data_IF_686207632796
#
_entry.id   IF_686207632796
#
_cell.length_a   1.000
_cell.length_b   1.000
_cell.length_c   1.000
_cell.angle_alpha   90.00
_cell.angle_beta   90.00
_cell.angle_gamma   90.00
#
_symmetry.space_group_name_H-M   'P 1'
#
loop_
_entity.id
_entity.type
_entity.pdbx_description
1 polymer ?
#
# COMPACT_ATOMS: atom_id res chain seq x y z
N UNK A 1 -45.87 -4.67 92.85
CA UNK A 1 -46.73 -5.37 91.71
C UNK A 1 -46.09 -5.64 90.39
N UNK A 2 -45.71 -6.91 90.53
CA UNK A 2 -45.74 -7.63 89.45
C UNK A 2 -44.91 -6.81 88.05
N UNK A 3 -43.46 -7.79 88.14
CA UNK A 3 -43.25 -9.31 87.18
C UNK A 3 -42.56 -9.23 85.63
N UNK A 4 -42.17 -9.29 85.10
CA UNK A 4 -41.37 -10.90 84.60
C UNK A 4 -40.07 -10.68 83.72
N UNK A 5 -39.27 -11.88 84.82
CA UNK A 5 -38.32 -11.43 83.49
C UNK A 5 -38.51 -12.07 82.39
N UNK A 6 -37.59 -12.04 81.57
CA UNK A 6 -37.54 -12.95 80.17
C UNK A 6 -35.88 -12.87 79.68
N UNK A 7 -35.24 -14.18 79.85
CA UNK A 7 -34.23 -14.27 78.95
C UNK A 7 -33.81 -14.06 77.79
N UNK A 8 -32.68 -13.05 77.27
CA UNK A 8 -32.39 -13.47 76.48
C UNK A 8 -31.59 -14.58 75.97
N UNK A 9 -32.41 -15.22 74.89
CA UNK A 9 -31.37 -16.24 74.22
C UNK A 9 -30.49 -15.26 72.76
N UNK A 10 -29.34 -15.74 73.58
CA UNK A 10 -28.66 -15.05 71.90
C UNK A 10 -28.03 -16.22 71.12
N UNK A 11 -28.63 -16.07 69.89
CA UNK A 11 -28.59 -16.75 68.74
C UNK A 11 -27.39 -16.29 67.84
N UNK A 12 -26.68 -16.54 67.71
CA UNK A 12 -25.25 -16.82 66.70
C UNK A 12 -25.48 -17.34 65.93
N UNK A 13 -25.88 -16.12 64.78
CA UNK A 13 -25.87 -16.23 63.53
C UNK A 13 -24.69 -16.53 62.66
N UNK A 14 -23.85 -17.31 62.78
CA UNK A 14 -22.81 -17.42 61.74
C UNK A 14 -22.94 -17.23 59.89
N UNK A 15 -22.51 -15.97 59.94
CA UNK A 15 -23.05 -15.63 58.62
C UNK A 15 -21.45 -15.88 57.58
N UNK A 16 -21.26 -17.39 57.11
CA UNK A 16 -20.42 -17.43 56.04
C UNK A 16 -20.25 -17.05 54.50
N UNK A 17 -19.10 -15.80 54.75
CA UNK A 17 -18.82 -15.05 53.61
C UNK A 17 -18.45 -16.40 52.47
N UNK A 18 -19.12 -16.89 51.99
CA UNK A 18 -18.60 -17.58 50.55
C UNK A 18 -18.21 -16.48 49.79
N UNK A 19 -16.38 -16.08 49.66
CA UNK A 19 -16.05 -15.36 48.90
C UNK A 19 -15.76 -16.00 47.41
N UNK A 20 -17.15 -15.77 46.82
CA UNK A 20 -16.87 -16.24 45.32
C UNK A 20 -15.73 -15.70 44.25
N UNK A 21 -14.61 -15.84 44.44
CA UNK A 21 -13.27 -15.60 43.66
C UNK A 21 -13.83 -15.62 42.16
N UNK A 22 -14.22 -14.40 41.56
CA UNK A 22 -14.18 -14.40 40.15
C UNK A 22 -12.59 -14.33 40.04
N UNK A 23 -12.47 -15.06 39.41
CA UNK A 23 -11.26 -15.62 38.96
C UNK A 23 -11.60 -14.90 37.52
N UNK A 24 -11.40 -13.76 37.06
CA UNK A 24 -11.69 -12.87 35.89
C UNK A 24 -9.94 -13.40 35.06
N UNK A 25 -10.33 -14.69 34.73
CA UNK A 25 -9.50 -15.25 33.06
C UNK A 25 -9.74 -13.86 32.49
N UNK A 26 -9.13 -12.82 32.32
CA UNK A 26 -8.99 -11.57 31.20
C UNK A 26 -9.00 -13.09 29.92
N UNK A 27 -9.06 -13.07 29.22
CA UNK A 27 -8.85 -13.72 27.94
C UNK A 27 -8.44 -12.45 27.47
N UNK A 28 -7.01 -12.17 26.90
CA UNK A 28 -6.70 -10.78 26.39
C UNK A 28 -6.92 -11.81 24.94
N UNK A 29 -8.11 -11.68 24.42
CA UNK A 29 -8.41 -11.46 23.12
C UNK A 29 -7.02 -11.22 22.31
N UNK A 30 -6.20 -12.00 22.01
CA UNK A 30 -4.93 -11.50 21.22
C UNK A 30 -5.49 -10.90 20.01
N UNK A 31 -5.12 -9.46 19.85
CA UNK A 31 -5.51 -8.69 19.61
C UNK A 31 -4.92 -8.56 18.06
N UNK A 32 -5.49 -9.17 17.27
CA UNK A 32 -4.76 -9.57 15.96
C UNK A 32 -4.13 -8.55 15.13
N UNK A 33 -2.79 -8.84 14.73
CA UNK A 33 -1.87 -7.99 15.00
C UNK A 33 -1.96 -7.71 13.73
N UNK A 34 -2.11 -6.28 13.05
CA UNK A 34 -2.78 -5.56 11.79
C UNK A 34 -1.32 -5.91 10.30
N UNK A 35 -2.06 -6.73 9.84
CA UNK A 35 -0.34 -7.47 8.86
C UNK A 35 0.24 -6.24 8.29
N UNK A 36 1.50 -6.52 7.87
CA UNK A 36 2.60 -5.91 7.10
C UNK A 36 2.15 -6.29 5.66
N UNK A 37 1.59 -5.06 4.89
CA UNK A 37 1.42 -5.22 3.35
C UNK A 37 2.23 -4.06 2.72
N UNK A 38 3.04 -4.65 1.83
CA UNK A 38 4.33 -4.11 0.79
C UNK A 38 3.21 -4.05 -0.75
N UNK A 39 3.00 -2.53 -0.48
CA UNK A 39 2.23 -2.04 -1.86
C UNK A 39 2.86 -1.80 -3.24
N UNK A 40 4.24 -2.26 -2.93
CA UNK A 40 5.01 -1.77 -3.90
C UNK A 40 6.31 -2.25 -4.04
N UNK A 41 5.78 -3.71 -5.14
CA UNK A 41 7.10 -4.71 -5.26
C UNK A 41 6.80 -4.95 -6.59
N UNK A 42 8.51 -5.29 -7.49
CA UNK A 42 8.25 -5.84 -8.91
C UNK A 42 8.58 -7.43 -8.84
N UNK A 43 8.14 -8.28 -9.95
CA UNK A 43 8.63 -9.42 -10.11
C UNK A 43 9.31 -9.04 -11.95
N UNK A 44 10.41 -10.12 -11.78
CA UNK A 44 10.95 -10.28 -12.82
C UNK A 44 10.73 -11.48 -13.33
N UNK A 45 10.91 -11.88 -14.34
CA UNK A 45 11.19 -13.49 -15.44
C UNK A 45 12.66 -13.73 -15.49
N UNK A 46 13.22 -12.12 -15.86
CA UNK A 46 14.59 -12.59 -16.37
C UNK A 46 14.70 -12.31 -17.65
N UNK A 47 15.90 -11.67 -18.25
CA UNK A 47 16.24 -11.17 -19.74
C UNK A 47 16.31 -12.51 -20.76
N UNK A 48 16.27 -13.53 -20.33
CA UNK A 48 16.34 -14.83 -20.82
C UNK A 48 15.25 -15.44 -21.33
N UNK A 49 14.13 -15.19 -20.45
CA UNK A 49 12.68 -16.10 -20.53
C UNK A 49 12.05 -15.63 -21.73
N UNK A 50 11.98 -16.69 -22.67
CA UNK A 50 11.18 -17.18 -23.38
C UNK A 50 9.27 -16.59 -23.70
N UNK A 51 9.06 -17.63 -22.37
CA UNK A 51 7.76 -16.99 -21.94
C UNK A 51 7.16 -15.88 -21.53
N UNK A 52 7.70 -15.37 -21.09
CA UNK A 52 7.86 -13.75 -20.54
C UNK A 52 8.53 -12.58 -21.10
N UNK A 53 8.84 -12.39 -22.16
CA UNK A 53 10.39 -11.79 -22.86
C UNK A 53 9.70 -10.47 -21.95
N UNK A 54 10.82 -9.45 -22.17
CA UNK A 54 10.37 -7.80 -22.12
C UNK A 54 9.98 -7.04 -23.65
N UNK A 55 9.47 -6.53 -23.37
CA UNK A 55 8.76 -5.64 -24.94
C UNK A 55 9.80 -5.01 -25.07
N UNK A 56 9.98 -4.54 -26.58
CA UNK A 56 11.12 -3.97 -26.83
C UNK A 56 11.05 -2.37 -26.69
N UNK A 57 9.99 -1.98 -26.03
CA UNK A 57 9.65 -0.85 -25.94
C UNK A 57 10.24 -0.58 -24.53
N UNK A 58 9.98 -1.42 -23.35
CA UNK A 58 10.46 -1.41 -22.48
C UNK A 58 11.93 -1.07 -21.84
N UNK A 59 12.07 0.56 -20.70
CA UNK A 59 12.70 1.48 -20.66
C UNK A 59 14.64 0.88 -20.07
N UNK A 60 14.11 -0.71 -19.56
CA UNK A 60 15.51 -1.33 -18.96
C UNK A 60 15.14 -3.39 -18.66
N UNK A 61 15.98 -3.80 -18.77
CA UNK A 61 15.93 -5.03 -18.55
C UNK A 61 16.42 -5.69 -17.80
N UNK A 62 16.13 -6.08 -16.83
CA UNK A 62 16.66 -6.62 -15.82
C UNK A 62 17.18 -8.34 -16.20
N UNK A 63 17.73 -8.63 -15.27
CA UNK A 63 19.15 -10.31 -15.75
C UNK A 63 18.32 -10.67 -14.67
N UNK A 64 18.05 -10.14 -13.02
CA UNK A 64 17.74 -10.91 -11.85
C UNK A 64 16.60 -11.24 -12.19
N UNK A 65 16.20 -12.66 -11.75
CA UNK A 65 14.57 -13.19 -11.23
C UNK A 65 14.41 -13.18 -10.02
N UNK A 66 13.18 -12.56 -10.13
CA UNK A 66 12.40 -12.16 -8.93
C UNK A 66 11.08 -13.05 -8.99
N UNK A 67 11.21 -14.15 -9.01
CA UNK A 67 10.16 -14.89 -9.50
C UNK A 67 8.75 -14.31 -8.47
N UNK A 68 7.64 -15.02 -8.17
CA UNK A 68 6.25 -14.80 -7.32
C UNK A 68 7.04 -15.87 -5.99
N UNK A 69 7.49 -16.92 -6.56
CA UNK A 69 7.52 -18.50 -5.25
C UNK A 69 8.83 -17.28 -4.90
N UNK A 70 10.01 -16.73 -5.05
CA UNK A 70 11.12 -16.28 -4.54
C UNK A 70 10.59 -15.22 -3.44
N UNK A 71 9.19 -14.02 -4.37
CA UNK A 71 8.74 -13.60 -3.75
C UNK A 71 7.87 -13.48 -2.58
N UNK A 72 7.25 -14.72 -2.44
CA UNK A 72 6.27 -15.60 -1.21
C UNK A 72 7.48 -15.68 -0.10
N UNK A 73 8.50 -16.47 -0.74
CA UNK A 73 9.58 -16.93 0.29
C UNK A 73 10.09 -15.84 1.11
N UNK A 74 10.65 -15.03 0.64
CA UNK A 74 10.60 -13.19 1.21
C UNK A 74 10.58 -12.57 2.23
N UNK A 75 8.78 -12.86 1.73
CA UNK A 75 7.75 -11.95 2.61
C UNK A 75 7.33 -13.13 3.67
N UNK A 76 7.53 -14.03 4.02
CA UNK A 76 7.26 -15.15 4.73
C UNK A 76 8.63 -14.42 6.00
N UNK A 77 9.74 -14.96 5.30
CA UNK A 77 10.95 -14.69 6.39
C UNK A 77 10.92 -13.61 6.49
N UNK A 78 10.76 -12.55 5.69
CA UNK A 78 10.46 -10.88 6.49
C UNK A 78 9.39 -10.25 7.18
N UNK A 79 8.45 -11.58 7.47
CA UNK A 79 7.06 -10.91 8.06
C UNK A 79 5.99 -9.59 7.33
N UNK A 80 6.13 -10.44 6.11
CA UNK A 80 5.09 -9.58 5.35
C UNK A 80 4.08 -10.24 4.88
N UNK A 81 2.91 -9.90 5.17
CA UNK A 81 1.54 -11.18 4.90
C UNK A 81 1.10 -10.86 3.55
N UNK A 82 0.95 -9.99 3.24
CA UNK A 82 0.42 -9.72 1.73
C UNK A 82 1.47 -8.52 1.11
N UNK A 83 1.27 -8.69 -0.23
CA UNK A 83 1.96 -7.25 -1.26
C UNK A 83 1.13 -7.39 -2.42
N UNK A 84 1.19 -5.96 -3.06
CA UNK A 84 0.76 -5.52 -4.52
C UNK A 84 2.05 -5.74 -5.40
N UNK A 85 1.82 -6.66 -6.54
CA UNK A 85 2.89 -6.50 -7.56
C UNK A 85 2.39 -5.45 -8.45
N UNK A 86 3.35 -4.09 -8.09
CA UNK A 86 3.06 -3.14 -9.26
C UNK A 86 3.72 -4.04 -10.92
N UNK A 87 3.16 -4.19 -11.82
CA UNK A 87 3.19 -4.33 -13.06
C UNK A 87 4.65 -3.29 -13.62
N UNK A 88 5.36 -4.29 -13.94
CA UNK A 88 7.24 -3.33 -14.09
C UNK A 88 6.94 -3.02 -15.53
N UNK A 89 7.27 -1.25 -15.96
CA UNK A 89 7.58 -1.15 -17.11
C UNK A 89 7.91 -2.37 -18.28
N UNK A 90 9.02 -2.93 -17.98
CA UNK A 90 9.94 -3.90 -18.81
C UNK A 90 8.81 -4.80 -19.57
N UNK A 91 7.90 -4.62 -19.29
CA UNK A 91 6.71 -5.40 -19.84
C UNK A 91 5.37 -4.47 -20.63
N UNK A 92 6.15 -3.36 -20.52
CA UNK A 92 4.56 -2.40 -21.01
C UNK A 92 3.24 -2.96 -20.74
N UNK A 93 2.33 -3.04 -22.13
CA UNK A 93 0.93 -3.63 -21.90
C UNK A 93 0.96 -5.22 -21.97
N UNK A 94 2.01 -6.11 -21.47
CA UNK A 94 1.61 -6.95 -21.79
C UNK A 94 1.72 -7.52 -20.28
N UNK A 95 0.84 -8.12 -19.43
CA UNK A 95 0.74 -8.16 -18.08
C UNK A 95 0.64 -10.34 -18.08
N UNK A 96 0.82 -11.00 -18.71
CA UNK A 96 1.19 -12.52 -18.90
C UNK A 96 1.98 -12.66 -17.53
N UNK A 97 3.09 -12.17 -17.66
CA UNK A 97 3.65 -12.37 -15.87
C UNK A 97 2.93 -12.15 -14.69
N UNK A 98 2.13 -10.88 -14.51
CA UNK A 98 1.77 -10.31 -13.62
C UNK A 98 0.63 -11.45 -13.32
N UNK A 99 -0.28 -12.05 -14.71
CA UNK A 99 -1.67 -12.92 -14.22
C UNK A 99 -0.85 -14.20 -13.39
N UNK A 100 0.52 -14.20 -13.99
CA UNK A 100 1.41 -15.55 -13.69
C UNK A 100 1.69 -14.97 -11.95
N UNK A 101 2.14 -14.22 -11.47
CA UNK A 101 2.74 -13.85 -10.39
C UNK A 101 1.15 -14.15 -9.47
N UNK A 102 0.04 -13.43 -9.82
CA UNK A 102 -1.18 -13.44 -9.51
C UNK A 102 -1.48 -15.16 -8.53
N UNK A 103 -1.19 -15.43 -10.18
CA UNK A 103 -2.04 -17.16 -9.98
C UNK A 103 -1.14 -17.93 -8.98
N UNK A 104 -0.36 -17.44 -8.80
CA UNK A 104 1.16 -18.06 -8.23
C UNK A 104 0.79 -17.91 -6.48
N UNK A 105 0.97 -16.37 -6.47
CA UNK A 105 0.27 -15.86 -5.18
C UNK A 105 -1.03 -15.75 -4.17
N UNK A 106 -1.69 -16.44 -5.03
CA UNK A 106 -3.59 -16.48 -4.67
C UNK A 106 -3.90 -15.47 -3.77
N UNK A 107 -4.34 -15.62 -2.51
CA UNK A 107 -4.66 -14.20 -1.70
C UNK A 107 -3.47 -13.75 -1.44
N UNK A 108 -2.61 -14.22 -1.20
CA UNK A 108 -1.28 -12.91 -0.85
C UNK A 108 -0.41 -11.94 -1.92
N UNK A 109 -0.95 -11.72 -2.83
CA UNK A 109 -0.72 -11.15 -4.11
C UNK A 109 -2.13 -10.46 -4.63
N UNK A 110 -2.06 -9.45 -4.99
CA UNK A 110 -2.85 -8.25 -5.74
C UNK A 110 -1.95 -7.81 -6.53
N UNK A 111 -1.81 -7.08 -7.96
CA UNK A 111 -1.20 -6.26 -9.17
C UNK A 111 -2.11 -5.20 -9.14
N UNK A 112 -0.83 -4.40 -9.82
CA UNK A 112 -1.54 -2.77 -10.71
C UNK A 112 -1.05 -3.41 -12.01
N UNK A 113 -1.75 -2.84 -13.17
CA UNK A 113 -1.64 -2.87 -14.24
C UNK A 113 -1.12 -1.63 -14.97
N UNK A 114 -0.74 -1.77 -16.15
CA UNK A 114 0.07 -0.55 -16.76
C UNK A 114 -0.92 -0.60 -18.28
N UNK A 115 -1.14 0.67 -18.69
CA UNK A 115 -1.94 0.33 -20.00
C UNK A 115 -1.73 1.94 -20.67
N UNK A 116 -2.04 2.14 -21.86
CA UNK A 116 -1.57 3.54 -22.41
C UNK A 116 -2.48 4.32 -23.04
N UNK A 117 -2.73 5.37 -22.56
CA UNK A 117 -4.17 6.13 -22.98
C UNK A 117 -4.26 6.72 -24.86
N UNK A 118 -2.44 6.60 -25.32
CA UNK A 118 -2.75 6.76 -26.54
C UNK A 118 -2.90 5.26 -27.53
N UNK A 119 -3.24 4.30 -26.67
CA UNK A 119 -3.24 3.43 -27.66
C UNK A 119 -4.73 2.64 -27.21
N UNK A 120 -5.50 2.28 -28.49
CA UNK A 120 -7.25 2.57 -28.94
C UNK A 120 -7.65 1.66 -28.38
N UNK A 121 -7.11 0.61 -28.07
CA UNK A 121 -7.78 -0.69 -27.28
C UNK A 121 -7.31 -0.88 -25.93
N UNK A 122 -6.31 0.05 -25.20
CA UNK A 122 -6.38 -0.26 -24.08
C UNK A 122 -7.60 -0.23 -22.50
N UNK A 123 -8.36 0.21 -23.40
CA UNK A 123 -9.85 0.53 -22.15
C UNK A 123 -10.47 -0.84 -22.34
N UNK A 124 -10.49 -1.53 -23.90
CA UNK A 124 -10.90 -2.86 -23.88
C UNK A 124 -10.08 -4.08 -23.11
N UNK A 125 -8.67 -3.83 -23.45
CA UNK A 125 -7.76 -4.84 -23.10
C UNK A 125 -7.70 -4.45 -21.36
N UNK A 126 -7.83 -3.52 -21.07
CA UNK A 126 -7.99 -3.26 -19.52
C UNK A 126 -9.22 -4.00 -18.86
N UNK A 127 -10.14 -3.67 -18.84
CA UNK A 127 -11.93 -4.49 -19.00
C UNK A 127 -11.26 -6.33 -18.93
N UNK A 128 -10.75 -6.69 -20.15
CA UNK A 128 -10.57 -8.13 -20.28
C UNK A 128 -9.47 -8.91 -19.03
N UNK A 129 -8.24 -7.89 -18.87
CA UNK A 129 -7.50 -8.28 -17.67
C UNK A 129 -8.32 -8.31 -16.49
N UNK A 130 -9.06 -7.50 -16.15
CA UNK A 130 -10.11 -7.04 -14.79
C UNK A 130 -10.94 -8.46 -14.78
N UNK A 131 -11.72 -9.09 -15.84
CA UNK A 131 -12.24 -9.66 -15.85
C UNK A 131 -11.94 -10.99 -15.42
N UNK A 132 -10.61 -11.53 -16.36
CA UNK A 132 -10.09 -12.83 -16.08
C UNK A 132 -9.26 -12.77 -14.88
N UNK A 133 -8.86 -11.63 -13.89
CA UNK A 133 -8.40 -11.51 -12.84
C UNK A 133 -9.12 -10.82 -11.44
N UNK A 134 -10.58 -11.19 -11.07
CA UNK A 134 -11.70 -10.50 -10.45
C UNK A 134 -10.87 -10.58 -9.04
N UNK A 135 -11.38 -9.34 -8.51
CA UNK A 135 -10.40 -8.52 -7.56
C UNK A 135 -8.76 -8.79 -7.27
N UNK A 136 -8.49 -8.93 -7.96
CA UNK A 136 -6.71 -8.89 -8.35
C UNK A 136 -6.06 -8.21 -9.42
N UNK A 137 -6.57 -7.38 -9.92
CA UNK A 137 -6.23 -6.46 -10.79
C UNK A 137 -6.78 -4.80 -9.27
N UNK A 138 -5.91 -4.20 -9.04
CA UNK A 138 -6.35 -2.99 -7.98
C UNK A 138 -6.19 -1.68 -7.97
N UNK A 139 -5.14 -1.49 -9.13
CA UNK A 139 -4.98 -0.42 -9.94
C UNK A 139 -4.52 -0.12 -11.40
N UNK A 140 -4.75 1.01 -11.94
CA UNK A 140 -4.29 1.02 -13.05
C UNK A 140 -3.31 3.07 -12.90
N UNK A 141 -1.72 2.24 -13.39
CA UNK A 141 -0.67 2.91 -13.13
C UNK A 141 -0.48 3.61 -14.55
N UNK A 142 -0.47 5.11 -14.30
CA UNK A 142 0.14 5.97 -15.27
C UNK A 142 1.93 6.26 -14.39
N UNK A 143 2.71 6.44 -15.69
CA UNK A 143 3.79 7.51 -15.41
C UNK A 143 3.87 8.44 -16.06
N UNK A 144 4.42 9.35 -15.12
CA UNK A 144 5.03 10.71 -16.19
C UNK A 144 6.77 11.42 -15.75
N UNK A 145 7.57 10.77 -16.10
CA UNK A 145 8.65 11.08 -15.76
C UNK A 145 9.55 11.41 -17.10
N UNK A 146 9.38 10.36 -18.23
CA UNK A 146 10.13 11.10 -19.36
C UNK A 146 9.05 11.55 -20.18
N UNK A 147 9.83 12.61 -20.61
CA UNK A 147 9.39 13.52 -21.43
C UNK A 147 8.29 13.05 -22.84
N UNK A 148 9.45 12.10 -23.19
CA UNK A 148 9.05 11.60 -25.15
C UNK A 148 7.60 10.45 -24.58
N UNK A 149 7.56 9.97 -23.57
CA UNK A 149 6.61 8.96 -22.73
C UNK A 149 5.80 9.47 -21.95
N UNK A 150 5.13 11.12 -21.89
CA UNK A 150 4.29 11.54 -20.97
C UNK A 150 2.67 10.93 -21.32
N UNK A 151 2.12 11.30 -20.86
CA UNK A 151 0.22 10.84 -20.52
C UNK A 151 0.20 11.91 -21.62
N UNK A 152 -0.61 11.17 -22.46
CA UNK A 152 -1.71 13.15 -23.06
C UNK A 152 -2.28 13.74 -22.19
N UNK A 153 -1.56 14.76 -21.31
CA UNK A 153 -2.60 15.35 -21.01
C UNK A 153 -3.46 16.16 -21.57
N UNK A 154 -4.32 16.57 -20.78
CA UNK A 154 -5.62 17.77 -21.16
C UNK A 154 -6.34 17.24 -22.69
N UNK A 155 -5.88 16.12 -23.19
CA UNK A 155 -6.81 15.58 -24.42
C UNK A 155 -7.50 14.11 -23.56
N UNK A 156 -8.61 13.82 -24.64
CA UNK A 156 -9.64 13.52 -24.11
C UNK A 156 -9.60 11.55 -23.51
N UNK A 157 -8.50 11.11 -24.32
CA UNK A 157 -7.89 9.70 -24.30
C UNK A 157 -7.61 9.21 -22.53
N UNK A 158 -6.88 10.24 -22.43
CA UNK A 158 -6.30 10.34 -20.65
C UNK A 158 -7.51 9.98 -19.61
N UNK A 159 -8.36 11.22 -20.18
CA UNK A 159 -9.45 11.08 -19.59
C UNK A 159 -10.59 9.71 -19.80
N UNK A 160 -10.68 8.96 -20.72
CA UNK A 160 -11.35 8.24 -21.06
C UNK A 160 -10.77 6.76 -20.66
N UNK A 161 -9.61 6.59 -20.58
CA UNK A 161 -9.04 5.59 -19.56
C UNK A 161 -9.13 5.59 -18.41
N UNK A 162 -9.18 6.69 -17.50
CA UNK A 162 -8.92 6.87 -16.43
C UNK A 162 -10.50 6.81 -15.98
N UNK A 163 -11.44 7.07 -16.75
CA UNK A 163 -12.83 6.76 -16.48
C UNK A 163 -13.25 5.51 -16.74
N UNK A 164 -12.19 5.00 -17.42
CA UNK A 164 -12.99 3.61 -17.26
C UNK A 164 -12.27 2.43 -16.83
N UNK A 165 -10.84 2.68 -16.22
CA UNK A 165 -10.81 2.32 -14.90
C UNK A 165 -11.63 2.95 -13.45
N UNK A 166 -11.68 3.64 -12.98
CA UNK A 166 -12.71 3.96 -12.23
C UNK A 166 -13.94 3.44 -12.51
N UNK A 167 -14.92 3.33 -13.40
CA UNK A 167 -15.66 1.87 -13.22
C UNK A 167 -15.25 0.89 -13.34
N UNK A 168 -14.86 0.36 -13.22
CA UNK A 168 -14.32 -0.91 -13.04
C UNK A 168 -13.19 -1.29 -11.94
N UNK A 169 -13.96 -0.11 -10.81
CA UNK A 169 -13.45 -0.29 -9.47
C UNK A 169 -11.80 -0.15 -9.11
N UNK A 170 -10.85 -0.09 -9.89
CA UNK A 170 -9.63 0.19 -10.38
C UNK A 170 -9.44 2.04 -9.06
N UNK A 171 -8.64 1.63 -8.41
CA UNK A 171 -7.86 2.71 -8.06
C UNK A 171 -6.87 3.60 -8.87
N UNK A 172 -6.21 4.43 -9.10
CA UNK A 172 -5.48 5.56 -9.91
C UNK A 172 -3.85 5.06 -8.83
N UNK A 173 -2.76 4.72 -9.72
CA UNK A 173 -1.49 4.78 -9.12
C UNK A 173 -0.61 5.49 -10.10
N UNK A 174 -0.12 6.87 -9.61
CA UNK A 174 0.70 8.10 -10.27
C UNK A 174 2.04 7.43 -9.50
N UNK A 175 3.10 7.51 -10.97
CA UNK A 175 4.12 7.82 -10.86
C UNK A 175 4.79 8.14 -11.56
N UNK A 176 5.63 9.55 -10.93
CA UNK A 176 5.43 11.05 -11.72
C UNK A 176 6.75 11.34 -10.98
N UNK A 177 7.59 12.67 -11.93
CA UNK A 177 7.93 13.89 -11.33
C UNK A 177 7.63 15.44 -11.48
N UNK A 178 7.97 15.72 -10.00
CA UNK A 178 6.95 16.52 -9.22
C UNK A 178 6.30 17.37 -10.41
N UNK A 179 7.13 18.18 -11.55
CA UNK A 179 6.88 18.97 -12.86
C UNK A 179 5.89 18.49 -13.55
N UNK A 180 5.79 17.57 -13.76
CA UNK A 180 4.24 16.78 -14.38
C UNK A 180 2.86 17.02 -13.45
N UNK A 181 3.21 16.99 -12.18
CA UNK A 181 1.53 16.81 -11.33
C UNK A 181 0.32 17.32 -11.58
N UNK A 182 0.42 18.37 -12.22
CA UNK A 182 -0.57 20.02 -12.53
C UNK A 182 -0.75 18.75 -13.45
N UNK A 183 -0.41 18.27 -14.47
CA UNK A 183 -1.45 17.66 -15.79
C UNK A 183 -2.48 16.12 -15.16
N UNK A 184 -2.11 15.74 -13.78
CA UNK A 184 -3.46 14.97 -13.11
C UNK A 184 -4.35 15.39 -12.25
N UNK A 185 -3.85 16.42 -12.23
CA UNK A 185 -5.04 17.44 -11.26
C UNK A 185 -6.10 17.80 -11.61
N UNK A 186 -6.64 17.76 -12.33
CA UNK A 186 -7.94 17.66 -13.33
C UNK A 186 -8.36 17.06 -12.70
N UNK A 187 -8.60 15.57 -13.35
CA UNK A 187 -8.46 14.55 -13.64
C UNK A 187 -8.88 13.74 -11.49
N UNK A 188 -7.80 14.34 -10.85
CA UNK A 188 -7.92 13.81 -10.01
C UNK A 188 -9.62 14.57 -8.74
N UNK A 189 -9.47 15.97 -9.55
CA UNK A 189 -10.55 16.68 -8.99
C UNK A 189 -12.05 16.06 -9.79
N UNK A 190 -11.57 15.71 -10.85
CA UNK A 190 -12.99 15.42 -11.79
C UNK A 190 -13.62 13.74 -11.02
N UNK A 191 -12.60 12.99 -10.79
CA UNK A 191 -12.73 11.91 -10.55
C UNK A 191 -13.00 11.79 -8.69
N UNK A 192 -13.50 12.34 -7.84
CA UNK A 192 -13.05 12.23 -6.30
C UNK A 192 -13.41 11.43 -5.59
N UNK A 193 -14.49 10.55 -6.47
CA UNK A 193 -14.72 8.47 -6.13
C UNK A 193 -13.49 8.07 -5.77
N UNK A 194 -13.21 8.19 -7.18
CA UNK A 194 -11.65 6.96 -7.48
C UNK A 194 -10.55 7.38 -6.37
N UNK A 195 -9.72 6.45 -6.15
CA UNK A 195 -8.84 6.53 -4.88
C UNK A 195 -7.40 7.04 -6.23
N UNK A 196 -7.12 7.87 -5.61
CA UNK A 196 -4.97 7.92 -6.23
C UNK A 196 -4.31 8.23 -5.89
N UNK A 197 -3.74 6.96 -5.45
CA UNK A 197 -2.33 6.65 -5.09
C UNK A 197 -1.17 7.36 -5.73
N UNK A 198 -0.33 7.94 -4.74
CA UNK A 198 0.70 8.93 -5.17
C UNK A 198 1.61 7.76 -4.52
N UNK A 199 2.95 7.49 -5.72
CA UNK A 199 3.81 6.58 -5.62
C UNK A 199 5.33 7.62 -4.47
N UNK A 200 6.16 6.79 -4.47
CA UNK A 200 7.27 7.17 -3.67
C UNK A 200 7.29 8.56 -3.30
N UNK A 201 5.99 8.92 -1.97
CA UNK A 201 6.02 9.97 -1.48
C UNK A 201 6.02 11.45 -2.04
N UNK A 202 5.65 11.38 -3.79
CA UNK A 202 5.39 12.38 -4.53
C UNK A 202 6.98 12.62 -5.02
N UNK A 203 8.01 11.76 -4.93
CA UNK A 203 9.27 12.18 -5.26
C UNK A 203 10.10 13.17 -4.49
N UNK A 204 10.29 13.40 -3.53
CA UNK A 204 10.13 14.84 -3.02
C UNK A 204 11.56 15.74 -3.15
N UNK A 205 12.72 14.50 -3.65
CA UNK A 205 13.77 15.17 -3.91
C UNK A 205 14.07 15.47 -5.25
N UNK A 206 13.13 15.33 -6.39
CA UNK A 206 13.56 15.06 -7.51
C UNK A 206 12.72 15.98 -8.29
N UNK A 207 12.22 17.68 -7.47
CA UNK A 207 11.30 18.64 -7.92
C UNK A 207 12.15 20.03 -7.49
N UNK A 208 11.51 20.74 -8.13
CA UNK A 208 11.56 22.54 -7.00
C UNK A 208 10.45 22.17 -6.19
N UNK A 209 10.83 23.48 -5.09
CA UNK A 209 10.15 23.43 -3.93
C UNK A 209 8.50 23.75 -4.62
N UNK A 210 8.66 24.69 -5.48
CA UNK A 210 6.89 25.05 -6.05
C UNK A 210 6.28 23.47 -6.23
N UNK A 211 6.93 22.55 -7.15
CA UNK A 211 6.15 21.76 -7.74
C UNK A 211 6.25 21.01 -6.79
N UNK A 212 7.29 20.73 -6.10
CA UNK A 212 6.70 19.69 -4.26
C UNK A 212 5.53 20.13 -3.44
N UNK A 213 5.59 21.09 -3.46
CA UNK A 213 4.38 22.29 -3.02
C UNK A 213 2.76 21.79 -3.74
N UNK A 214 2.54 21.66 -4.71
CA UNK A 214 1.83 21.26 -5.76
C UNK A 214 1.51 20.04 -5.02
N UNK A 215 2.35 18.96 -5.16
CA UNK A 215 2.58 17.37 -5.27
C UNK A 215 1.48 17.08 -3.27
N UNK A 216 2.57 18.27 -2.66
CA UNK A 216 1.91 18.17 -0.95
C UNK A 216 0.08 19.19 -0.81
N UNK A 217 0.04 19.68 -1.46
CA UNK A 217 -0.99 20.29 -1.48
C UNK A 217 -2.50 19.42 -1.96
N UNK A 218 -2.25 18.58 -2.30
CA UNK A 218 -3.18 17.24 -3.19
C UNK A 218 -3.48 16.54 -2.03
N UNK A 219 -2.86 16.71 -0.72
CA UNK A 219 -3.92 16.18 0.52
C UNK A 219 -4.73 17.04 0.59
N UNK A 220 -5.80 18.10 0.37
CA UNK A 220 -6.55 18.78 0.20
C UNK A 220 -7.76 18.02 -0.73
N UNK A 221 -7.71 16.63 -1.44
CA UNK A 221 -8.35 16.13 -2.02
C UNK A 221 -8.64 14.71 -1.04
N UNK A 222 -9.82 14.28 -0.78
CA UNK A 222 -9.94 13.39 0.18
C UNK A 222 -9.26 12.15 -0.67
N UNK A 223 -9.56 11.89 -1.93
CA UNK A 223 -9.31 10.36 -2.55
C UNK A 223 -7.68 10.27 -2.86
N UNK A 224 -7.16 11.54 -2.61
CA UNK A 224 -5.78 11.12 -2.60
C UNK A 224 -5.14 10.30 -1.25
N UNK A 225 -4.14 9.38 -1.52
CA UNK A 225 -3.17 8.54 -0.80
C UNK A 225 -1.97 8.81 -1.31
N UNK A 226 -0.91 8.75 -0.25
CA UNK A 226 0.20 8.87 -0.18
C UNK A 226 0.99 7.75 0.10
N UNK A 227 2.20 6.68 -1.08
CA UNK A 227 2.81 5.96 -0.66
C UNK A 227 3.93 6.38 -0.12
N UNK A 228 4.29 5.44 1.15
CA UNK A 228 5.64 6.20 1.46
C UNK A 228 6.52 4.69 1.55
N UNK A 229 7.36 5.30 0.22
CA UNK A 229 8.11 4.21 -0.40
C UNK A 229 9.28 4.46 -1.18
N UNK A 230 10.55 3.92 -1.65
CA UNK A 230 11.71 4.58 -2.24
C UNK A 230 12.38 6.00 -1.28
N UNK A 231 12.64 5.47 0.11
CA UNK A 231 13.40 6.12 1.22
C UNK A 231 14.86 5.79 0.34
N UNK A 232 15.49 7.14 0.46
CA UNK A 232 16.51 7.31 0.48
C UNK A 232 17.64 6.53 1.04
N UNK A 233 19.07 6.35 0.67
CA UNK A 233 19.65 5.78 1.40
C UNK A 233 20.12 7.03 1.87
N UNK A 234 20.81 7.04 3.47
CA UNK A 234 21.43 7.74 4.04
C UNK A 234 23.31 8.23 4.03
N UNK A 235 23.32 6.84 3.27
CA UNK A 235 25.12 6.44 2.75
C UNK A 235 25.28 7.75 1.44
N UNK A 236 24.43 7.44 0.51
CA UNK A 236 24.59 8.04 -0.65
C UNK A 236 24.03 9.32 -0.92
N UNK A 237 22.84 9.18 -0.24
CA UNK A 237 21.97 10.90 -0.56
C UNK A 237 22.40 11.39 1.34
N UNK A 238 23.16 11.77 2.00
CA UNK A 238 22.86 12.23 3.09
C UNK A 238 22.26 13.63 3.32
N UNK A 239 21.63 14.41 2.62
CA UNK A 239 21.42 15.55 2.36
C UNK A 239 19.68 14.86 2.11
N UNK A 240 19.71 14.07 1.96
CA UNK A 240 18.04 13.42 1.87
C UNK A 240 17.07 13.12 3.08
N UNK A 241 16.74 13.53 3.61
CA UNK A 241 15.94 13.31 5.17
C UNK A 241 14.75 12.67 4.95
N UNK A 242 14.64 11.40 4.95
CA UNK A 242 13.36 10.93 4.75
C UNK A 242 12.23 10.83 5.78
N UNK A 243 13.03 10.99 6.94
CA UNK A 243 12.24 11.53 8.43
C UNK A 243 11.38 12.67 8.74
N UNK A 244 12.00 13.84 8.28
CA UNK A 244 11.47 15.28 7.51
C UNK A 244 10.65 14.96 6.81
N UNK A 245 10.58 14.60 5.69
CA UNK A 245 9.37 14.17 4.66
C UNK A 245 8.42 13.67 5.08
N UNK A 246 8.56 12.54 5.73
CA UNK A 246 7.70 11.25 6.24
C UNK A 246 6.92 11.87 7.85
N UNK A 247 7.06 12.88 8.37
CA UNK A 247 6.48 13.88 9.02
C UNK A 247 5.74 14.92 8.77
N UNK A 248 6.05 15.20 7.96
CA UNK A 248 5.14 16.52 6.54
C UNK A 248 3.56 16.02 6.03
N UNK A 249 4.38 14.67 5.37
CA UNK A 249 2.89 13.88 5.13
C UNK A 249 1.98 13.62 5.88
N UNK A 250 2.45 13.01 7.37
CA UNK A 250 1.73 12.34 8.45
C UNK A 250 0.81 13.58 8.93
N UNK A 251 1.35 14.74 8.63
CA UNK A 251 0.53 16.24 9.22
C UNK A 251 -0.37 16.73 8.06
N UNK A 252 -0.24 16.59 7.12
CA UNK A 252 -0.90 17.22 5.75
C UNK A 252 -2.12 15.44 5.31
N UNK A 253 -1.40 14.68 4.90
CA UNK A 253 -2.53 13.37 4.54
C UNK A 253 -3.03 12.68 5.75
N UNK A 254 -2.68 13.11 7.15
CA UNK A 254 -3.13 11.97 8.26
C UNK A 254 -2.62 10.26 8.24
N UNK A 255 -2.30 9.43 9.27
CA UNK A 255 -2.40 8.62 9.28
C UNK A 255 -3.04 7.53 8.41
N UNK A 256 -3.99 7.61 8.24
CA UNK A 256 -5.57 7.65 7.52
C UNK A 256 -4.96 7.44 5.84
N UNK A 257 -4.11 8.04 5.19
CA UNK A 257 -3.85 8.26 4.15
C UNK A 257 -2.57 8.42 3.46
N UNK A 258 -1.99 7.48 4.41
CA UNK A 258 -0.66 7.10 3.98
C UNK A 258 -0.73 4.88 3.92
N UNK A 259 0.08 4.94 3.17
CA UNK A 259 0.45 3.05 3.09
C UNK A 259 1.89 2.41 3.21
N UNK A 260 2.26 1.40 3.36
CA UNK A 260 3.41 1.68 3.12
C UNK A 260 3.81 1.05 2.16
N UNK A 261 5.31 0.93 1.18
CA UNK A 261 5.30 -0.07 0.00
C UNK A 261 7.31 0.29 -0.29
N UNK A 262 7.75 -0.68 -1.16
CA UNK A 262 8.80 -0.63 -1.82
C UNK A 262 9.85 -1.14 -1.02
N UNK A 263 9.64 -2.24 -0.09
CA UNK A 263 10.59 -3.04 0.67
C UNK A 263 11.38 -4.24 -0.04
N UNK A 264 11.10 -4.42 -1.74
CA UNK A 264 11.27 -5.80 -2.53
C UNK A 264 11.40 -5.03 -3.80
N UNK A 265 12.54 -5.51 -4.03
CA UNK A 265 13.25 -5.58 -5.67
C UNK A 265 14.48 -6.39 -6.06
N UNK A 266 14.89 -6.52 -7.29
CA UNK A 266 15.91 -7.41 -7.78
C UNK A 266 17.02 -7.54 -6.89
N UNK A 267 17.64 -6.67 -6.06
CA UNK A 267 18.64 -7.00 -4.75
C UNK A 267 18.09 -7.16 -3.38
N UNK A 268 17.08 -7.76 -3.24
CA UNK A 268 16.35 -7.75 -2.14
C UNK A 268 16.32 -9.24 -1.05
N UNK A 269 17.18 -9.63 -0.43
CA UNK A 269 16.91 -10.97 0.46
C UNK A 269 15.62 -10.79 1.94
N UNK A 270 15.70 -11.22 2.51
CA UNK A 270 14.63 -11.52 3.70
C UNK A 270 15.14 -10.64 4.53
N UNK A 271 16.55 -10.17 4.67
CA UNK A 271 16.64 -9.72 5.67
C UNK A 271 16.88 -8.19 5.47
N UNK A 272 16.69 -7.59 4.27
CA UNK A 272 16.77 -6.38 3.61
C UNK A 272 15.34 -5.81 3.24
N UNK A 273 14.51 -6.50 3.23
CA UNK A 273 13.18 -6.61 3.32
C UNK A 273 12.49 -6.13 4.22
N UNK A 274 12.93 -6.85 5.09
CA UNK A 274 12.97 -6.87 7.17
C UNK A 274 12.79 -5.56 7.13
N UNK A 275 14.43 -5.40 7.00
CA UNK A 275 15.10 -3.85 7.70
C UNK A 275 14.61 -2.83 6.75
N UNK A 276 14.11 -2.76 5.19
CA UNK A 276 13.14 -1.34 5.18
C UNK A 276 11.85 -1.46 5.51
N UNK A 277 10.58 -2.18 5.73
CA UNK A 277 9.94 -1.93 6.65
C UNK A 277 9.58 -1.61 8.34
N UNK A 278 10.61 -1.92 8.90
CA UNK A 278 11.39 -1.90 9.90
C UNK A 278 11.88 -0.45 10.08
N UNK A 279 12.85 0.07 9.06
CA UNK A 279 12.96 1.59 8.96
C UNK A 279 12.01 2.25 8.73
N UNK A 280 10.94 2.00 8.04
CA UNK A 280 10.36 2.32 7.65
C UNK A 280 9.08 2.95 8.90
N UNK A 281 8.84 1.81 9.88
CA UNK A 281 8.41 1.92 10.91
C UNK A 281 9.07 3.40 12.34
N UNK A 282 10.00 2.95 11.85
CA UNK A 282 11.10 3.92 13.11
C UNK A 282 10.93 5.49 12.75
N UNK A 283 10.50 5.65 11.01
CA UNK A 283 11.01 7.37 11.11
C UNK A 283 8.69 7.50 11.73
N UNK A 284 8.07 6.48 11.81
CA UNK A 284 6.91 6.61 11.86
C UNK A 284 6.39 6.50 13.83
N UNK A 285 7.67 6.78 14.36
CA UNK A 285 7.91 6.56 15.83
C UNK A 285 7.39 7.17 16.85
N UNK A 286 6.94 8.40 16.27
CA UNK A 286 6.20 9.36 16.91
C UNK A 286 4.99 9.51 17.12
N UNK A 287 4.16 8.69 15.94
CA UNK A 287 2.45 8.06 16.37
C UNK A 287 2.27 7.03 17.12
N UNK A 288 0.76 6.59 17.97
CA UNK A 288 0.45 5.63 17.85
C UNK A 288 0.93 4.39 17.28
N UNK A 289 0.87 3.42 17.89
CA UNK A 289 1.08 1.47 17.67
C UNK A 289 -0.05 1.28 16.69
N UNK A 290 -0.97 1.82 17.02
CA UNK A 290 -2.56 1.47 16.08
C UNK A 290 -2.02 2.26 14.81
N UNK A 291 -1.65 4.01 14.62
CA UNK A 291 -1.94 4.57 13.57
C UNK A 291 -0.11 3.96 13.13
N UNK A 292 1.14 3.52 13.43
CA UNK A 292 1.96 2.89 12.62
C UNK A 292 1.31 1.68 12.00
N UNK A 293 0.69 1.01 12.42
CA UNK A 293 -0.21 -0.22 11.69
C UNK A 293 -1.21 -0.23 11.08
N UNK A 294 -2.04 1.24 11.24
CA UNK A 294 -2.52 1.67 10.07
C UNK A 294 -1.72 1.78 8.77
N UNK A 295 -0.80 2.61 8.99
CA UNK A 295 0.16 2.85 7.55
C UNK A 295 1.11 1.29 6.90
N UNK A 296 1.33 0.99 8.29
CA UNK A 296 2.24 -0.36 7.98
C UNK A 296 1.45 -1.40 7.66
N UNK A 297 0.10 -1.49 7.03
CA UNK A 297 -0.97 -2.70 6.50
C UNK A 297 -2.36 -2.17 6.44
N UNK A 298 -3.01 -1.72 7.35
CA UNK A 298 -4.18 -1.75 7.54
C UNK A 298 -5.17 -1.11 6.96
N UNK A 299 -4.19 0.11 6.58
CA UNK A 299 -4.95 0.96 5.19
C UNK A 299 -4.77 0.71 3.99
N UNK A 300 -3.89 -0.32 3.42
CA UNK A 300 -3.82 -0.98 1.83
C UNK A 300 -5.04 -2.64 2.02
N UNK A 301 -5.02 -2.78 3.76
CA UNK A 301 -6.14 -4.10 3.82
C UNK A 301 -7.11 -3.96 3.15
N UNK A 302 -7.47 -2.35 3.96
CA UNK A 302 -8.72 -1.96 3.52
C UNK A 302 -9.42 -1.14 1.80
N UNK A 303 -7.91 -0.73 1.32
CA UNK A 303 -8.02 -0.56 0.16
C UNK A 303 -7.99 -1.16 -0.94
N UNK A 304 -7.22 -2.27 -1.03
CA UNK A 304 -7.36 -3.39 -1.78
C UNK A 304 -8.00 -4.63 -1.43
N UNK A 305 -8.69 -4.89 -0.38
CA UNK A 305 -9.25 -5.77 0.12
C UNK A 305 -8.49 -6.89 0.08
N UNK A 306 -7.70 -7.04 0.98
CA UNK A 306 -7.48 -8.10 0.98
C UNK A 306 -7.39 -8.82 2.59
N UNK A 307 -8.18 -10.11 2.59
CA UNK A 307 -8.24 -11.18 3.71
C UNK A 307 -7.62 -11.87 4.09
N UNK A 308 -7.45 -11.63 5.83
CA UNK A 308 -6.80 -12.60 6.51
C UNK A 308 -7.35 -14.21 6.34
#
# INVERSE_FOLDING_TARGET
MNHLTRRNFAKTVITSVVAIGCSQSQAIAMQKQSPIIDTHVHCFAGNKNKDFPYHSDGPYQPDAITSPQILLEQMKKAGVDFAVVVHPEPYQDDHRYLEYCLSVGKKQLKGTCLFFANKGDSVRLMGELVKRNPEKIVALRFHAYNKEKLPPFEKPELRILWKAASELGLNIQLHFEPRYAAGFEPLIKEFSKTKVIIDHMGRPFDGSIEENKRVLGWAKFENTIMKVSSLPDPKMFPERDAGIVIKDLVNRFTPMRLIYGGGFDDKSDAQSYRAYWEKTRSYLAALSPSEQAMILGGNAQRLFGFEN
#
